data_IF_319092931440
#
_entry.id   IF_319092931440
#
_cell.length_a   1.000
_cell.length_b   1.000
_cell.length_c   1.000
_cell.angle_alpha   90.00
_cell.angle_beta   90.00
_cell.angle_gamma   90.00
#
_symmetry.space_group_name_H-M   'P 1'
#
loop_
_entity.id
_entity.type
_entity.pdbx_description
1 polymer ?
#
# COMPACT_ATOMS: atom_id res chain seq x y z
N UNK A 1 -1.72 -41.69 -19.88
CA UNK A 1 -1.66 -39.77 -19.87
C UNK A 1 -2.09 -39.19 -18.80
N UNK A 2 -0.80 -39.00 -18.21
CA UNK A 2 -0.24 -38.49 -17.15
C UNK A 2 -0.85 -36.57 -17.53
N UNK A 3 -1.22 -36.25 -17.04
CA UNK A 3 -1.41 -34.30 -17.02
C UNK A 3 -0.03 -33.37 -16.35
N UNK A 4 0.95 -33.60 -17.54
CA UNK A 4 2.02 -32.49 -16.74
C UNK A 4 1.53 -31.14 -16.52
N UNK A 5 1.32 -30.86 -15.27
CA UNK A 5 1.94 -29.68 -14.99
C UNK A 5 3.19 -29.37 -15.39
N UNK A 6 2.79 -27.95 -16.44
CA UNK A 6 4.11 -26.96 -16.92
C UNK A 6 4.51 -26.79 -15.93
N UNK A 7 6.16 -26.69 -15.10
CA UNK A 7 6.76 -25.86 -14.80
C UNK A 7 6.68 -24.84 -15.32
N UNK A 8 5.76 -23.76 -14.51
CA UNK A 8 6.31 -22.11 -14.71
C UNK A 8 7.36 -21.89 -13.83
N UNK A 9 7.90 -20.85 -14.45
CA UNK A 9 9.16 -20.64 -13.63
C UNK A 9 8.82 -19.49 -12.50
N UNK A 10 8.02 -19.82 -11.69
CA UNK A 10 7.43 -18.83 -10.92
C UNK A 10 8.09 -19.77 -9.43
N UNK A 11 8.41 -21.14 -9.21
CA UNK A 11 8.96 -21.80 -8.15
C UNK A 11 10.25 -22.00 -7.35
N UNK A 12 10.80 -21.13 -8.49
CA UNK A 12 12.34 -20.63 -7.96
C UNK A 12 12.63 -19.06 -7.29
N UNK A 13 11.66 -17.85 -7.78
CA UNK A 13 11.38 -16.78 -7.34
C UNK A 13 11.69 -17.00 -6.09
N UNK A 14 9.99 -17.61 -5.11
CA UNK A 14 9.93 -17.98 -3.63
C UNK A 14 10.94 -18.48 -2.82
N UNK A 15 12.26 -18.84 -3.43
CA UNK A 15 13.28 -19.19 -2.51
C UNK A 15 14.77 -18.12 -2.30
N UNK A 16 14.65 -17.89 -3.50
CA UNK A 16 15.54 -16.65 -3.60
C UNK A 16 15.06 -15.21 -2.64
N UNK A 17 13.73 -15.11 -1.82
CA UNK A 17 13.73 -14.07 -1.50
C UNK A 17 13.99 -14.32 -0.03
N UNK A 18 13.88 -15.70 0.46
CA UNK A 18 13.80 -16.34 1.86
C UNK A 18 15.89 -15.77 2.00
N UNK A 19 16.80 -16.04 0.94
CA UNK A 19 18.28 -15.91 1.64
C UNK A 19 18.50 -14.42 1.81
N UNK A 20 18.04 -13.64 1.45
CA UNK A 20 18.14 -12.10 1.28
C UNK A 20 18.28 -11.12 2.56
N UNK A 21 17.22 -12.39 3.60
CA UNK A 21 17.14 -11.81 4.82
C UNK A 21 18.41 -12.01 5.76
N UNK A 22 19.58 -13.00 5.35
CA UNK A 22 20.51 -13.60 6.29
C UNK A 22 21.80 -12.70 6.25
N UNK A 23 21.78 -12.06 5.04
CA UNK A 23 23.21 -10.93 4.69
C UNK A 23 23.33 -9.65 5.19
N UNK A 24 22.67 -9.34 6.49
CA UNK A 24 23.01 -8.28 7.67
C UNK A 24 23.56 -6.77 6.85
N UNK A 25 23.26 -6.67 5.20
CA UNK A 25 23.96 -5.70 4.37
C UNK A 25 22.95 -4.14 4.67
N UNK A 26 23.07 -3.29 6.08
CA UNK A 26 22.60 -2.32 5.70
C UNK A 26 22.24 -1.27 4.30
N UNK A 27 21.72 -1.72 3.50
CA UNK A 27 21.49 -1.28 2.10
C UNK A 27 20.78 0.30 2.83
N UNK A 28 22.08 1.49 3.13
CA UNK A 28 21.23 2.36 3.71
C UNK A 28 20.14 3.18 2.73
N UNK A 29 18.78 3.04 3.08
CA UNK A 29 17.47 3.26 2.09
C UNK A 29 17.98 5.22 1.45
N UNK A 30 18.53 4.90 0.39
CA UNK A 30 18.63 6.78 -0.03
C UNK A 30 17.55 7.63 0.57
N UNK A 31 17.71 8.66 0.77
CA UNK A 31 16.31 9.32 1.91
C UNK A 31 15.02 9.12 0.98
N UNK A 32 14.34 8.27 0.92
CA UNK A 32 13.04 8.11 0.54
C UNK A 32 12.37 9.71 1.27
N UNK A 33 11.97 10.36 0.03
CA UNK A 33 10.57 11.02 0.21
C UNK A 33 10.05 10.79 1.58
N UNK A 34 9.39 11.05 2.97
CA UNK A 34 8.88 10.66 3.25
C UNK A 34 7.76 9.91 3.50
N UNK A 35 6.84 8.54 3.26
CA UNK A 35 6.01 7.63 2.66
C UNK A 35 4.92 8.61 3.59
N UNK A 36 4.39 9.53 3.19
CA UNK A 36 3.07 9.90 3.79
C UNK A 36 2.28 8.94 3.41
N UNK A 37 0.99 9.00 3.93
CA UNK A 37 -0.13 8.38 4.22
C UNK A 37 -1.44 9.03 3.74
N UNK A 38 -2.09 9.13 2.73
CA UNK A 38 -2.96 9.89 1.93
C UNK A 38 -4.22 8.73 2.36
N UNK A 39 -5.40 9.73 2.80
CA UNK A 39 -6.60 9.30 3.13
C UNK A 39 -7.08 9.66 1.93
N UNK A 40 -8.34 8.72 1.24
CA UNK A 40 -9.00 8.91 0.10
C UNK A 40 -10.62 8.31 0.72
N UNK A 41 -11.93 8.86 0.20
CA UNK A 41 -13.27 8.06 0.54
C UNK A 41 -13.93 9.69 -0.51
N UNK A 42 -15.36 8.87 -0.58
CA UNK A 42 -16.26 9.58 -0.98
C UNK A 42 -17.20 10.78 -0.11
N UNK A 43 -17.86 11.82 -0.03
CA UNK A 43 -18.45 12.87 0.24
C UNK A 43 -19.69 12.74 -0.30
N UNK A 44 -20.81 13.91 0.60
CA UNK A 44 -21.81 14.05 -0.23
C UNK A 44 -21.40 14.85 -0.70
N UNK A 45 -20.94 15.76 -0.92
CA UNK A 45 -20.36 17.28 -1.92
C UNK A 45 -20.08 16.33 -3.71
N UNK A 46 -18.96 15.02 -3.07
CA UNK A 46 -18.30 14.25 -4.24
C UNK A 46 -18.40 12.96 -4.00
N UNK A 47 -19.27 12.14 -4.42
CA UNK A 47 -19.75 10.47 -4.18
C UNK A 47 -18.82 9.84 -5.25
N UNK A 48 -17.44 10.04 -5.76
CA UNK A 48 -17.00 9.56 -6.17
C UNK A 48 -15.44 9.33 -5.33
N UNK A 49 -14.27 8.37 -5.36
CA UNK A 49 -13.54 8.39 -4.39
C UNK A 49 -12.48 8.65 -4.79
N UNK A 50 -12.20 10.25 -3.83
CA UNK A 50 -11.33 11.21 -4.64
C UNK A 50 -10.40 11.63 -2.98
N UNK A 51 -9.35 12.34 -2.82
CA UNK A 51 -8.69 12.69 -1.88
C UNK A 51 -9.06 13.35 -0.73
N UNK A 52 -8.94 13.19 0.04
CA UNK A 52 -9.87 13.70 1.50
C UNK A 52 -8.46 14.57 2.61
N UNK A 53 -7.52 13.85 2.46
CA UNK A 53 -6.28 14.38 3.44
C UNK A 53 -5.49 13.45 3.17
N UNK A 54 -4.18 13.73 4.20
CA UNK A 54 -3.08 13.13 4.54
C UNK A 54 -3.85 12.45 6.49
N UNK A 55 -3.28 11.45 6.43
CA UNK A 55 -3.54 10.68 7.80
C UNK A 55 -3.01 11.58 8.56
N UNK A 56 -1.80 12.36 8.65
CA UNK A 56 -1.72 13.22 9.78
C UNK A 56 -2.38 14.60 10.13
N UNK A 57 -3.07 14.82 9.16
CA UNK A 57 -3.81 16.15 9.23
C UNK A 57 -5.68 15.47 9.29
N UNK A 58 -5.80 14.99 8.42
CA UNK A 58 -7.24 13.88 9.06
C UNK A 58 -7.30 12.80 9.47
N UNK A 59 -8.18 12.51 9.89
CA UNK A 59 -8.37 10.98 10.85
C UNK A 59 -9.76 10.31 10.14
N UNK A 60 -8.84 9.57 9.79
CA UNK A 60 -10.00 8.72 8.78
C UNK A 60 -11.16 7.79 9.40
N UNK A 61 -11.02 7.68 10.75
CA UNK A 61 -11.88 6.89 11.93
C UNK A 61 -12.77 8.04 12.22
N UNK A 62 -12.57 9.45 12.31
CA UNK A 62 -13.07 9.95 12.77
C UNK A 62 -14.26 10.89 11.37
N UNK A 63 -13.82 10.92 10.25
CA UNK A 63 -14.66 11.02 9.11
C UNK A 63 -15.68 10.07 8.91
N UNK A 64 -15.69 8.79 9.41
CA UNK A 64 -16.19 8.16 8.54
C UNK A 64 -17.36 8.04 10.15
N UNK A 65 -17.32 7.81 11.41
CA UNK A 65 -17.90 7.96 12.16
C UNK A 65 -18.63 9.28 12.61
N UNK A 66 -17.76 10.69 11.79
CA UNK A 66 -18.86 11.63 11.76
C UNK A 66 -19.92 12.09 10.25
N UNK A 67 -20.08 10.39 9.53
CA UNK A 67 -20.38 10.26 8.40
C UNK A 67 -19.89 11.41 7.60
N UNK A 68 -19.01 11.89 7.87
CA UNK A 68 -18.66 13.17 6.85
C UNK A 68 -18.40 12.67 5.18
N UNK A 69 -17.37 11.33 5.37
CA UNK A 69 -17.18 10.89 4.33
C UNK A 69 -17.59 9.51 4.74
N UNK A 70 -16.83 7.79 3.37
CA UNK A 70 -17.72 6.97 3.10
C UNK A 70 -16.54 6.48 2.32
N UNK A 71 -16.42 4.72 2.05
CA UNK A 71 -15.50 4.36 1.66
C UNK A 71 -13.80 4.31 1.91
N UNK A 72 -13.61 4.78 2.83
CA UNK A 72 -12.33 5.26 3.43
C UNK A 72 -11.44 4.09 3.23
N UNK A 73 -10.34 5.04 2.49
CA UNK A 73 -8.53 4.27 1.87
C UNK A 73 -7.50 4.98 2.26
N UNK A 74 -6.57 4.60 2.83
CA UNK A 74 -5.59 5.02 3.29
C UNK A 74 -4.27 4.18 2.66
N UNK A 75 -3.88 5.09 1.66
CA UNK A 75 -2.59 4.48 0.73
C UNK A 75 -1.40 4.99 1.32
N UNK A 76 -0.43 4.71 1.22
CA UNK A 76 1.29 5.15 1.39
C UNK A 76 1.51 5.50 -0.03
N UNK A 77 1.20 7.10 0.12
CA UNK A 77 1.91 7.64 -1.43
C UNK A 77 3.89 8.01 -1.40
N UNK A 78 4.31 7.57 -1.82
CA UNK A 78 5.71 8.30 -2.62
C UNK A 78 5.44 9.58 -3.22
N UNK A 79 5.99 10.61 -2.83
CA UNK A 79 6.74 11.80 -3.92
C UNK A 79 7.86 11.82 -4.70
N UNK A 80 7.63 11.32 -5.65
CA UNK A 80 9.13 11.10 -6.89
C UNK A 80 9.08 12.47 -6.95
#
# INVERSE_FOLDING_TARGET
MPRGYEEGPVAEEAEARRDALERGEPIEPLPHTPDRRAVYGSTDEEPERHFLGWADEVDPDELFESGRAWGITVLREHMD
#
